data_IF_080173605453
#
_entry.id   IF_080173605453
#
_cell.length_a   1.000
_cell.length_b   1.000
_cell.length_c   1.000
_cell.angle_alpha   90.00
_cell.angle_beta   90.00
_cell.angle_gamma   90.00
#
_symmetry.space_group_name_H-M   'P 1'
#
loop_
_entity.id
_entity.type
_entity.pdbx_description
1 polymer ?
#
# COMPACT_ATOMS: atom_id res chain seq x y z
N UNK A 1 9.03 -22.52 3.58
CA UNK A 1 7.86 -22.43 2.73
C UNK A 1 8.25 -23.60 1.70
N UNK A 2 7.18 -24.53 1.53
CA UNK A 2 7.09 -25.99 0.70
C UNK A 2 5.94 -25.97 -0.54
N UNK A 3 6.29 -26.40 -1.74
CA UNK A 3 5.67 -26.29 -2.40
C UNK A 3 5.28 -27.62 -3.22
N UNK A 4 4.40 -28.42 -3.46
CA UNK A 4 4.19 -29.23 -4.84
C UNK A 4 4.20 -28.67 -6.22
N UNK A 5 4.54 -29.21 -6.75
CA UNK A 5 4.19 -28.88 -8.17
C UNK A 5 3.64 -30.09 -9.37
N UNK A 6 2.08 -29.24 -9.96
CA UNK A 6 1.65 -31.44 -10.56
C UNK A 6 1.71 -31.34 -11.50
N UNK A 7 1.51 -32.48 -12.45
CA UNK A 7 1.93 -32.42 -13.84
C UNK A 7 1.49 -31.51 -14.40
N UNK A 8 0.61 -30.37 -14.29
CA UNK A 8 0.18 -29.54 -14.80
C UNK A 8 0.51 -28.09 -15.17
N UNK A 9 1.76 -28.07 -13.77
CA UNK A 9 2.79 -27.46 -13.70
C UNK A 9 2.30 -26.03 -12.30
N UNK A 10 1.01 -26.31 -11.98
CA UNK A 10 0.35 -25.64 -10.80
C UNK A 10 1.03 -26.36 -9.29
N UNK A 11 1.10 -25.29 -8.66
CA UNK A 11 2.09 -25.20 -7.05
C UNK A 11 1.15 -25.13 -6.47
N UNK A 12 0.98 -25.93 -5.15
CA UNK A 12 0.44 -26.69 -3.93
C UNK A 12 1.41 -26.22 -2.96
N UNK A 13 0.91 -25.34 -1.99
CA UNK A 13 1.26 -24.84 -0.68
C UNK A 13 1.31 -26.25 0.23
N UNK A 14 2.96 -26.94 0.74
CA UNK A 14 2.42 -27.72 1.38
C UNK A 14 2.72 -27.68 3.09
N UNK A 15 3.87 -26.81 3.62
CA UNK A 15 4.07 -26.24 4.49
C UNK A 15 4.43 -24.97 4.26
N UNK A 16 4.11 -24.24 5.60
CA UNK A 16 4.66 -22.83 5.93
C UNK A 16 4.68 -22.56 7.50
N UNK A 17 5.70 -22.01 7.71
CA UNK A 17 6.44 -22.00 9.20
C UNK A 17 6.54 -20.57 9.22
N UNK A 18 5.97 -19.63 10.83
CA UNK A 18 6.57 -18.76 11.27
C UNK A 18 7.66 -18.94 11.91
N UNK A 19 8.71 -17.97 12.79
CA UNK A 19 9.34 -17.74 13.81
C UNK A 19 8.17 -17.44 14.55
N UNK A 20 8.78 -17.75 15.63
CA UNK A 20 8.56 -17.11 17.44
C UNK A 20 8.78 -15.59 17.09
N UNK A 21 7.70 -14.96 17.72
CA UNK A 21 8.23 -13.47 18.80
C UNK A 21 8.72 -13.65 19.54
N UNK A 22 9.32 -12.37 19.56
CA UNK A 22 10.12 -11.62 20.79
C UNK A 22 11.10 -12.66 21.50
N UNK A 23 11.18 -12.39 22.73
CA UNK A 23 12.64 -13.33 23.17
C UNK A 23 12.83 -14.65 22.95
N UNK A 24 11.90 -15.49 21.72
CA UNK A 24 11.68 -17.04 21.34
C UNK A 24 12.32 -17.16 20.04
N UNK A 25 12.37 -15.67 19.24
CA UNK A 25 12.74 -15.59 17.57
C UNK A 25 13.89 -15.92 17.28
N UNK A 26 14.94 -15.79 17.87
CA UNK A 26 16.18 -16.56 17.86
C UNK A 26 16.35 -17.70 17.61
N UNK A 27 15.51 -18.14 18.91
CA UNK A 27 15.49 -19.87 19.15
C UNK A 27 14.74 -20.48 17.83
N UNK A 28 13.58 -20.25 17.26
CA UNK A 28 12.63 -20.54 16.55
C UNK A 28 13.26 -20.37 15.27
N UNK A 29 13.91 -19.39 14.54
CA UNK A 29 14.88 -19.35 13.43
C UNK A 29 15.95 -20.35 13.39
N UNK A 30 16.80 -20.68 14.44
CA UNK A 30 18.13 -21.60 14.58
C UNK A 30 17.08 -22.92 14.38
N UNK A 31 15.94 -23.48 14.73
CA UNK A 31 15.14 -24.77 14.61
C UNK A 31 14.78 -24.93 13.05
N UNK A 32 14.16 -23.94 12.72
CA UNK A 32 13.52 -24.13 11.22
C UNK A 32 14.35 -24.02 9.78
N UNK A 33 15.82 -23.33 10.41
CA UNK A 33 17.65 -23.42 9.16
C UNK A 33 18.29 -24.63 9.71
N UNK A 34 19.06 -24.93 8.89
CA UNK A 34 20.25 -25.83 9.14
C UNK A 34 21.26 -24.46 9.92
N UNK A 35 21.81 -25.35 10.58
CA UNK A 35 22.94 -24.69 11.45
C UNK A 35 23.80 -23.71 10.63
N UNK A 36 24.33 -23.91 9.18
CA UNK A 36 25.04 -23.31 8.15
C UNK A 36 24.39 -22.10 7.68
N UNK A 37 23.18 -21.97 7.76
CA UNK A 37 22.64 -20.69 7.59
C UNK A 37 22.18 -19.98 8.70
N UNK A 38 22.37 -20.71 9.99
CA UNK A 38 21.68 -19.07 11.15
C UNK A 38 22.36 -17.92 11.31
N UNK A 39 23.98 -17.62 10.69
CA UNK A 39 24.31 -16.46 10.39
C UNK A 39 23.56 -15.80 9.72
N UNK A 40 23.14 -16.28 8.49
CA UNK A 40 22.81 -15.39 7.22
C UNK A 40 21.08 -15.32 7.59
N UNK A 41 20.80 -15.88 8.15
CA UNK A 41 18.99 -15.63 8.61
C UNK A 41 19.16 -14.97 9.82
N UNK A 42 19.65 -15.28 10.46
CA UNK A 42 19.80 -13.71 12.19
C UNK A 42 20.62 -12.36 11.26
N UNK A 43 21.19 -12.57 10.31
CA UNK A 43 21.61 -11.31 10.09
C UNK A 43 20.87 -10.70 8.56
N UNK A 44 19.64 -10.95 8.71
CA UNK A 44 19.17 -11.02 7.38
C UNK A 44 19.10 -9.25 6.53
N UNK A 45 18.76 -8.51 7.61
CA UNK A 45 19.11 -6.92 7.61
C UNK A 45 20.51 -6.70 6.52
N UNK A 46 21.06 -7.40 6.60
CA UNK A 46 22.18 -7.15 5.82
C UNK A 46 22.18 -7.19 4.23
N UNK A 47 20.87 -8.19 3.63
CA UNK A 47 20.33 -8.27 2.42
C UNK A 47 19.20 -6.72 2.54
N UNK A 48 19.04 -5.96 3.20
CA UNK A 48 18.03 -4.70 2.91
C UNK A 48 18.15 -3.75 2.10
N UNK A 49 19.48 -3.47 2.05
CA UNK A 49 20.03 -2.23 0.69
C UNK A 49 19.90 -2.74 -0.97
N UNK A 50 20.15 -3.91 -0.82
CA UNK A 50 19.84 -4.47 -2.37
C UNK A 50 18.91 -5.00 -2.73
N UNK A 51 17.84 -5.78 -1.28
CA UNK A 51 16.59 -5.45 -1.71
C UNK A 51 15.83 -4.43 -2.14
N UNK A 52 15.94 -3.13 -1.21
CA UNK A 52 15.64 -1.92 -1.42
C UNK A 52 15.93 -1.33 -2.99
N UNK A 53 17.59 -1.42 -3.39
CA UNK A 53 17.72 -1.42 -4.62
C UNK A 53 16.70 -1.69 -5.81
N UNK A 54 16.57 -3.27 -5.78
CA UNK A 54 15.62 -4.40 -6.66
C UNK A 54 14.57 -3.85 -6.44
N UNK A 55 13.54 -3.51 -5.78
CA UNK A 55 12.48 -3.45 -5.28
C UNK A 55 12.20 -1.98 -6.33
N UNK A 56 13.04 -0.80 -6.18
CA UNK A 56 12.74 0.50 -6.80
C UNK A 56 13.04 -0.03 -8.36
N UNK A 57 14.23 -0.94 -8.65
CA UNK A 57 14.68 -0.52 -9.93
C UNK A 57 13.26 -1.70 -10.83
N UNK A 58 12.82 -2.29 -10.21
CA UNK A 58 11.39 -3.13 -10.47
C UNK A 58 10.32 -2.29 -10.63
N UNK A 59 9.91 -1.41 -9.90
CA UNK A 59 8.88 -0.53 -9.66
C UNK A 59 9.30 0.45 -11.16
N UNK A 60 10.63 1.07 -11.39
CA UNK A 60 11.25 1.74 -12.32
C UNK A 60 10.52 1.20 -13.68
N UNK A 61 10.82 0.31 -13.90
CA UNK A 61 10.70 -0.87 -15.27
C UNK A 61 9.32 -0.90 -15.37
N UNK A 62 8.46 -1.19 -14.40
CA UNK A 62 6.95 -1.54 -14.46
C UNK A 62 6.67 -0.08 -14.81
N UNK A 63 6.72 1.43 -14.39
CA UNK A 63 6.25 2.80 -14.11
C UNK A 63 6.16 2.63 -16.09
N UNK A 64 7.56 2.61 -16.13
CA UNK A 64 8.29 2.66 -17.60
C UNK A 64 6.96 1.66 -18.72
N UNK A 65 6.96 0.79 -18.67
CA UNK A 65 6.26 -0.11 -19.36
C UNK A 65 4.84 0.00 -19.75
N UNK A 66 4.35 0.83 -18.60
CA UNK A 66 2.98 1.45 -18.90
C UNK A 66 3.04 2.80 -19.14
N UNK A 67 3.87 3.15 -19.51
CA UNK A 67 4.15 4.96 -19.64
C UNK A 67 3.99 6.13 -18.73
N UNK A 68 4.52 5.59 -17.65
CA UNK A 68 4.04 6.43 -16.44
C UNK A 68 5.78 6.91 -15.83
N UNK A 69 5.87 7.95 -15.42
CA UNK A 69 7.08 8.80 -14.16
C UNK A 69 6.24 8.91 -13.02
N UNK A 70 6.96 8.45 -11.95
CA UNK A 70 7.37 8.99 -10.53
C UNK A 70 8.24 8.94 -10.36
N UNK A 71 8.07 9.28 -8.87
CA UNK A 71 9.34 9.39 -7.86
C UNK A 71 9.02 7.58 -7.11
N UNK A 72 10.31 7.34 -7.38
CA UNK A 72 10.04 5.74 -6.55
C UNK A 72 10.74 5.78 -5.76
N UNK A 73 10.04 5.58 -4.12
CA UNK A 73 11.12 5.47 -2.90
C UNK A 73 10.65 4.67 -2.22
N UNK A 74 11.49 2.70 -1.86
CA UNK A 74 11.02 2.30 -0.84
C UNK A 74 11.30 2.85 0.39
N UNK A 75 12.04 3.67 1.12
CA UNK A 75 11.99 4.37 1.98
C UNK A 75 10.43 5.48 2.27
N UNK A 76 9.81 5.44 3.43
CA UNK A 76 9.26 6.19 3.87
C UNK A 76 8.80 7.82 3.07
N UNK A 77 7.73 7.89 2.57
CA UNK A 77 7.29 9.60 1.69
C UNK A 77 6.63 10.13 2.85
N UNK A 78 7.08 10.79 3.41
CA UNK A 78 5.97 12.03 3.68
C UNK A 78 4.99 12.42 3.12
N UNK A 79 3.51 12.35 3.36
CA UNK A 79 2.61 12.62 2.85
C UNK A 79 1.97 13.91 3.81
N UNK A 80 1.05 14.36 2.80
CA UNK A 80 0.51 15.75 3.36
C UNK A 80 -0.95 16.05 3.87
N UNK A 81 -1.30 15.53 4.48
CA UNK A 81 -2.63 15.17 5.09
C UNK A 81 -3.73 16.31 4.90
N UNK A 82 -4.45 16.80 5.10
CA UNK A 82 -5.88 17.78 5.37
C UNK A 82 -6.02 18.61 6.52
N UNK A 83 -5.81 19.72 6.16
CA UNK A 83 -5.94 20.38 7.37
C UNK A 83 -7.29 20.65 7.68
N UNK A 84 -8.07 20.21 8.43
CA UNK A 84 -9.22 20.21 9.19
C UNK A 84 -9.48 19.88 10.32
N UNK A 85 -10.04 19.94 11.29
CA UNK A 85 -10.48 19.49 12.79
C UNK A 85 -10.17 18.09 12.98
N UNK A 86 -10.07 17.93 14.24
CA UNK A 86 -9.86 16.33 14.87
C UNK A 86 -11.11 15.54 14.56
N UNK A 87 -12.48 15.99 14.72
CA UNK A 87 -13.71 15.65 14.86
C UNK A 87 -14.13 15.41 13.31
N UNK A 88 -14.05 16.21 12.23
CA UNK A 88 -14.30 16.31 10.89
C UNK A 88 -13.32 15.46 10.34
N UNK A 89 -12.23 14.86 11.17
CA UNK A 89 -11.08 14.09 10.10
C UNK A 89 -11.62 12.54 10.44
N UNK A 90 -11.93 12.52 11.75
CA UNK A 90 -12.29 11.01 12.33
C UNK A 90 -13.49 10.88 11.95
N UNK A 91 -14.60 11.17 11.87
CA UNK A 91 -15.29 11.04 10.85
C UNK A 91 -15.37 10.92 9.35
N UNK A 92 -14.56 11.50 8.43
CA UNK A 92 -14.63 11.22 7.12
C UNK A 92 -13.34 10.23 6.93
N UNK A 93 -12.13 9.94 7.64
CA UNK A 93 -11.19 9.08 7.72
C UNK A 93 -11.48 7.92 8.40
N UNK A 94 -12.26 7.93 9.69
CA UNK A 94 -12.37 6.62 10.30
C UNK A 94 -13.90 5.89 10.37
N UNK A 95 -14.97 6.83 10.48
CA UNK A 95 -16.44 6.07 10.40
C UNK A 95 -16.82 5.69 8.82
N UNK A 96 -16.67 6.95 8.23
CA UNK A 96 -17.38 6.83 6.45
C UNK A 96 -16.56 5.87 5.88
N UNK A 97 -15.59 5.64 6.08
CA UNK A 97 -14.42 5.10 5.21
C UNK A 97 -14.44 3.72 6.09
N UNK A 98 -14.94 3.05 7.44
CA UNK A 98 -15.69 2.01 7.70
C UNK A 98 -16.83 0.97 6.82
N UNK A 99 -17.56 1.63 6.21
CA UNK A 99 -19.01 1.26 5.53
C UNK A 99 -18.78 1.87 4.46
N UNK A 100 -18.08 2.78 3.52
CA UNK A 100 -17.74 3.09 2.68
C UNK A 100 -16.75 2.42 2.21
N UNK A 101 -16.69 1.86 0.93
CA UNK A 101 -15.68 0.93 0.72
C UNK A 101 -14.75 2.00 -0.75
N UNK A 102 -15.36 2.77 -1.36
CA UNK A 102 -15.01 3.93 -2.24
C UNK A 102 -14.03 4.97 -1.21
N UNK A 103 -14.93 5.28 -0.14
CA UNK A 103 -13.92 6.20 1.03
C UNK A 103 -12.87 5.47 1.52
N UNK A 104 -12.58 4.32 1.37
CA UNK A 104 -11.49 3.20 2.47
C UNK A 104 -10.30 3.38 1.20
N UNK A 105 -10.88 3.36 0.09
CA UNK A 105 -10.28 2.69 -1.06
C UNK A 105 -9.49 4.47 -1.45
N UNK A 106 -9.69 5.88 -0.89
CA UNK A 106 -9.21 6.73 -1.11
C UNK A 106 -7.99 6.91 0.10
N UNK A 107 -6.75 7.48 -0.50
CA UNK A 107 -6.01 8.23 0.69
C UNK A 107 -6.33 9.03 1.83
N UNK A 108 -6.08 8.29 3.13
CA UNK A 108 -6.23 9.35 3.68
C UNK A 108 -5.36 10.79 4.17
N UNK A 109 -4.65 10.77 2.50
CA UNK A 109 -3.60 12.17 2.66
C UNK A 109 -4.15 12.70 1.34
N UNK A 110 -3.77 14.13 1.08
CA UNK A 110 -3.78 14.83 -0.13
C UNK A 110 -3.27 14.09 -1.35
N UNK A 111 -3.67 13.73 -2.24
CA UNK A 111 -2.67 13.09 -3.11
C UNK A 111 -3.39 11.65 -3.72
N UNK A 112 -3.20 10.51 -4.53
CA UNK A 112 -3.24 9.61 -5.27
C UNK A 112 -2.56 8.13 -4.98
N UNK A 113 -3.76 7.25 -4.29
CA UNK A 113 -3.90 6.06 -4.95
C UNK A 113 -3.98 5.16 -5.86
N UNK A 114 -3.58 3.92 -6.78
CA UNK A 114 -4.11 3.04 -7.75
C UNK A 114 -4.13 1.66 -7.00
N UNK A 115 -5.47 1.35 -7.85
CA UNK A 115 -5.70 -0.05 -7.41
C UNK A 115 -6.70 -0.99 -8.95
N UNK A 116 -6.15 -2.39 -9.20
CA UNK A 116 -6.56 -3.24 -9.70
C UNK A 116 -7.77 -3.75 -9.41
N UNK A 117 -8.98 -3.49 -9.96
CA UNK A 117 -10.26 -3.89 -9.71
C UNK A 117 -10.77 -5.29 -10.98
N UNK A 118 -10.98 -6.26 -10.64
CA UNK A 118 -10.96 -6.90 -11.75
C UNK A 118 -10.71 -6.60 -12.77
N UNK A 119 -9.10 -6.71 -12.96
CA UNK A 119 -8.06 -6.42 -14.53
C UNK A 119 -7.96 -4.99 -14.64
N UNK A 120 -9.32 -3.94 -14.27
CA UNK A 120 -9.58 -2.68 -14.57
C UNK A 120 -8.92 -1.51 -13.45
N UNK A 121 -7.60 -1.01 -13.85
CA UNK A 121 -7.49 0.43 -13.21
C UNK A 121 -7.57 1.39 -12.90
N UNK A 122 -8.10 1.68 -11.52
CA UNK A 122 -8.43 2.72 -11.16
C UNK A 122 -7.61 3.83 -10.09
N UNK A 123 -7.91 5.17 -10.41
CA UNK A 123 -7.08 6.15 -9.83
C UNK A 123 -8.07 6.47 -8.71
N UNK A 124 -7.56 6.56 -7.20
CA UNK A 124 -8.33 7.20 -6.06
C UNK A 124 -7.54 8.31 -5.69
N UNK A 125 -8.58 9.47 -5.70
CA UNK A 125 -8.08 10.90 -5.23
C UNK A 125 -8.48 11.26 -4.21
N UNK A 126 -7.93 12.25 -3.33
CA UNK A 126 -7.71 13.01 -1.73
C UNK A 126 -7.51 14.33 -2.41
N UNK A 127 -8.29 15.42 -2.33
CA UNK A 127 -8.16 16.56 -2.54
C UNK A 127 -8.59 17.90 -1.48
N UNK A 128 -8.07 19.21 -1.32
CA UNK A 128 -8.57 19.92 -0.45
C UNK A 128 -8.45 21.18 -1.20
N UNK A 129 -9.99 21.76 -1.17
CA UNK A 129 -10.13 23.02 -1.26
C UNK A 129 -10.90 24.11 -0.68
N UNK A 130 -11.09 25.19 -0.54
CA UNK A 130 -12.06 26.32 -0.34
C UNK A 130 -13.43 26.30 -0.73
N UNK A 131 -14.32 26.51 -0.19
CA UNK A 131 -15.82 26.45 -0.99
C UNK A 131 -15.39 27.94 -1.13
N UNK A 132 -16.66 28.58 -1.34
CA UNK A 132 -16.82 30.03 -2.12
C UNK A 132 -17.18 31.03 -0.15
N UNK A 133 -17.45 30.35 0.54
CA UNK A 133 -17.79 31.12 1.85
C UNK A 133 -16.43 30.68 2.87
N UNK A 134 -15.44 30.31 2.35
CA UNK A 134 -13.95 29.76 2.92
C UNK A 134 -14.43 28.42 3.60
N UNK A 135 -15.30 27.72 3.57
CA UNK A 135 -14.76 26.52 4.30
C UNK A 135 -13.84 25.56 3.46
N UNK A 136 -13.76 24.19 4.27
CA UNK A 136 -13.34 23.93 4.01
C UNK A 136 -13.57 22.56 2.93
N UNK A 137 -13.40 22.01 1.83
CA UNK A 137 -14.18 21.19 1.05
C UNK A 137 -13.35 20.41 0.43
N UNK A 138 -13.58 19.01 1.06
CA UNK A 138 -12.44 17.74 1.07
C UNK A 138 -13.71 17.11 -0.06
N UNK A 139 -12.93 16.49 -1.28
CA UNK A 139 -13.15 15.84 -2.54
C UNK A 139 -12.40 14.79 -2.08
N UNK A 140 -13.57 13.70 -2.53
CA UNK A 140 -13.02 11.97 -2.67
C UNK A 140 -13.29 11.98 -4.21
N UNK A 141 -12.17 11.67 -5.11
CA UNK A 141 -12.87 10.59 -6.84
C UNK A 141 -12.38 8.96 -7.06
N UNK A 142 -12.82 8.74 -7.83
CA UNK A 142 -12.22 7.24 -8.49
C UNK A 142 -12.31 7.38 -9.99
N UNK A 143 -11.30 7.56 -10.67
CA UNK A 143 -10.95 8.12 -12.06
C UNK A 143 -10.67 6.64 -12.53
N UNK A 144 -11.01 6.77 -13.70
CA UNK A 144 -10.36 5.42 -14.65
C UNK A 144 -9.11 5.88 -15.36
N UNK A 145 -8.17 5.19 -15.68
CA UNK A 145 -6.79 5.69 -16.39
C UNK A 145 -7.11 6.92 -17.50
N UNK A 146 -7.92 7.03 -18.22
CA UNK A 146 -8.27 8.18 -19.12
C UNK A 146 -8.48 9.32 -18.37
N UNK A 147 -8.56 9.55 -17.29
CA UNK A 147 -9.40 10.64 -16.38
C UNK A 147 -11.04 10.35 -16.46
N UNK A 148 -11.88 9.89 -16.84
CA UNK A 148 -13.32 10.08 -16.56
C UNK A 148 -13.42 9.47 -15.10
N UNK A 149 -14.38 10.38 -14.67
CA UNK A 149 -14.60 9.99 -12.94
C UNK A 149 -15.48 9.06 -12.99
N UNK A 150 -16.00 8.45 -12.10
CA UNK A 150 -16.74 6.96 -11.98
C UNK A 150 -17.16 7.31 -11.06
N UNK A 151 -17.06 7.95 -9.87
CA UNK A 151 -17.27 8.25 -8.68
C UNK A 151 -16.56 9.34 -7.90
N UNK A 152 -17.86 10.22 -6.97
CA UNK A 152 -17.26 11.86 -6.28
C UNK A 152 -18.12 12.34 -5.48
N UNK A 153 -17.73 12.18 -3.87
CA UNK A 153 -18.06 12.89 -3.00
C UNK A 153 -17.23 13.89 -2.49
N UNK A 154 -17.94 15.00 -2.05
CA UNK A 154 -17.39 16.10 -1.93
C UNK A 154 -18.24 16.73 -0.37
N UNK A 155 -17.27 16.97 0.85
CA UNK A 155 -17.47 17.48 2.27
C UNK A 155 -17.09 18.40 2.42
N UNK A 156 -18.09 19.50 2.51
CA UNK A 156 -17.76 21.07 3.52
C UNK A 156 -18.12 20.83 5.04
N UNK A 157 -16.31 21.11 4.97
CA UNK A 157 -16.16 21.19 6.90
C UNK A 157 -17.08 22.29 7.29
N UNK A 158 -17.63 22.55 8.20
CA UNK A 158 -18.39 23.81 8.89
C UNK A 158 -18.41 23.68 10.61
#
# INVERSE_FOLDING_TARGET
ITFSKNEKGEYSLLEYKEPMDGAFYTDSLKKMFPEKLHDEVLSADRYYPELTRQQEAQAAEYLKSIGRTAKISAAYVKKKLVNINVEASNKLFAEFSQYNQFLNNCPHWIGTSERIENGVRYVYETSQSKTSDDYDLITFKKKKEDGAIVEEYRYKIV
#
